data_IF_924798890851
#
_entry.id   IF_924798890851
#
_cell.length_a   1.000
_cell.length_b   1.000
_cell.length_c   1.000
_cell.angle_alpha   90.00
_cell.angle_beta   90.00
_cell.angle_gamma   90.00
#
_symmetry.space_group_name_H-M   'P 1'
#
loop_
_entity.id
_entity.type
_entity.pdbx_description
1 polymer ?
#
# COMPACT_ATOMS: atom_id res chain seq x y z
N UNK A 1 -3.99 -3.62 -5.55
CA UNK A 1 -5.32 -3.13 -5.03
C UNK A 1 -5.82 -4.11 -3.76
N UNK A 2 -5.72 -4.06 -2.19
CA UNK A 2 -6.18 -5.40 -1.77
C UNK A 2 -6.08 -4.94 -0.19
N UNK A 3 -7.82 -4.20 -0.06
CA UNK A 3 -8.03 -4.50 1.24
C UNK A 3 -8.59 -6.17 1.02
N UNK A 4 -8.33 -7.05 1.80
CA UNK A 4 -8.92 -8.25 2.15
C UNK A 4 -10.62 -8.10 2.60
N UNK A 5 -11.32 -7.87 1.40
CA UNK A 5 -12.84 -7.52 2.40
C UNK A 5 -13.21 -9.18 2.55
N UNK A 6 -12.54 -10.02 2.80
CA UNK A 6 -12.95 -11.11 3.21
C UNK A 6 -12.22 -11.22 4.32
N UNK A 7 -11.53 -11.19 5.01
CA UNK A 7 -10.76 -11.20 6.17
C UNK A 7 -11.81 -11.04 7.47
N UNK A 8 -11.21 -11.70 8.20
CA UNK A 8 -12.37 -11.48 9.81
C UNK A 8 -12.46 -10.14 10.09
N UNK A 9 -13.32 -9.58 10.81
CA UNK A 9 -13.37 -8.06 11.77
C UNK A 9 -12.82 -7.98 12.78
N UNK A 10 -12.22 -8.63 13.12
CA UNK A 10 -11.36 -8.45 14.08
C UNK A 10 -10.67 -7.96 14.54
N UNK A 11 -9.82 -7.36 13.46
CA UNK A 11 -8.37 -6.28 13.68
C UNK A 11 -8.56 -5.62 12.06
N UNK A 12 -8.31 -4.64 12.14
CA UNK A 12 -7.79 -3.42 11.35
C UNK A 12 -6.50 -4.28 10.22
N UNK A 13 -5.51 -4.20 10.99
CA UNK A 13 -4.68 -5.34 10.51
C UNK A 13 -4.75 -6.43 9.53
N UNK A 14 -5.70 -6.55 9.95
CA UNK A 14 -6.10 -8.03 8.87
C UNK A 14 -6.88 -7.30 7.55
N UNK A 15 -7.43 -6.54 8.11
CA UNK A 15 -8.14 -5.77 6.65
C UNK A 15 -6.89 -5.40 5.44
N UNK A 16 -6.03 -4.43 6.15
CA UNK A 16 -5.34 -3.53 5.42
C UNK A 16 -4.12 -4.32 4.77
N UNK A 17 -4.82 -4.98 3.38
CA UNK A 17 -3.47 -5.81 2.72
C UNK A 17 -3.35 -5.00 1.95
N UNK A 18 -1.65 -4.71 1.89
CA UNK A 18 -0.88 -4.48 0.85
C UNK A 18 -1.33 -4.09 -0.96
N UNK A 19 -2.61 -5.71 -0.39
CA UNK A 19 -2.45 -5.42 -2.00
C UNK A 19 -2.22 -6.92 -2.40
N UNK A 20 -1.35 -7.42 -3.51
CA UNK A 20 -0.42 -8.50 -3.05
C UNK A 20 0.11 -8.52 -2.39
N UNK A 21 0.21 -9.59 -1.79
CA UNK A 21 1.13 -10.38 -0.46
C UNK A 21 1.83 -9.66 -0.39
N UNK A 22 2.81 -8.86 0.97
CA UNK A 22 3.96 -8.22 0.92
C UNK A 22 5.17 -9.62 0.90
N UNK A 23 6.11 -8.76 -0.03
CA UNK A 23 7.44 -9.79 -0.28
C UNK A 23 8.28 -8.78 0.31
N UNK A 24 9.45 -9.88 0.69
CA UNK A 24 11.08 -9.01 1.37
C UNK A 24 11.06 -8.09 0.17
N UNK A 25 11.97 -6.71 0.37
CA UNK A 25 12.26 -6.10 -0.20
C UNK A 25 11.16 -4.59 -1.00
N UNK A 26 9.89 -4.90 -0.44
CA UNK A 26 8.97 -4.26 -0.87
C UNK A 26 9.01 -3.05 -0.08
N UNK A 27 8.76 -1.72 -0.67
CA UNK A 27 9.23 -0.33 -0.11
C UNK A 27 7.20 -0.41 0.21
N UNK A 28 7.86 -0.07 1.91
CA UNK A 28 6.30 -0.46 3.00
C UNK A 28 6.59 1.43 3.52
N UNK A 29 5.36 1.75 3.90
CA UNK A 29 5.35 2.82 5.13
C UNK A 29 4.60 1.73 6.33
N UNK A 30 5.66 1.82 7.58
CA UNK A 30 4.81 1.69 9.25
C UNK A 30 3.94 2.62 9.80
N UNK A 31 2.94 2.84 9.69
CA UNK A 31 1.98 3.34 10.38
C UNK A 31 1.33 3.21 12.04
N UNK A 32 2.03 4.25 12.73
CA UNK A 32 1.42 4.13 14.35
C UNK A 32 0.26 4.41 13.92
N UNK A 33 -0.45 4.43 15.20
CA UNK A 33 -2.12 4.81 15.76
C UNK A 33 -1.49 4.87 17.10
N UNK A 34 -2.68 5.90 17.51
CA UNK A 34 -2.56 7.02 18.55
C UNK A 34 -2.49 5.75 20.20
N UNK A 35 -3.35 4.46 20.20
CA UNK A 35 -2.93 3.51 20.78
C UNK A 35 -1.32 2.87 20.94
N UNK A 36 -0.74 3.06 19.80
CA UNK A 36 1.17 3.00 20.11
C UNK A 36 0.46 1.39 19.34
N UNK A 37 0.03 0.92 18.55
CA UNK A 37 -0.25 -0.03 17.70
C UNK A 37 0.19 0.38 16.11
N UNK A 38 0.49 -1.06 15.46
CA UNK A 38 0.94 -0.20 14.22
C UNK A 38 0.53 -1.09 12.87
N UNK A 39 0.65 -0.63 11.77
CA UNK A 39 0.71 -1.97 11.06
C UNK A 39 1.46 -1.03 9.66
N UNK A 40 1.36 -2.39 8.74
CA UNK A 40 2.17 -2.01 7.39
C UNK A 40 1.85 -2.11 6.40
N UNK A 41 2.30 -1.19 5.25
CA UNK A 41 1.23 -0.86 4.03
C UNK A 41 2.35 -0.84 2.74
N UNK A 42 1.97 -1.23 1.82
CA UNK A 42 2.64 -0.80 0.85
C UNK A 42 2.51 0.87 0.92
N UNK A 43 3.47 1.40 0.44
CA UNK A 43 4.08 2.98 0.67
C UNK A 43 2.71 4.02 -0.09
N UNK A 44 2.50 3.54 -1.49
CA UNK A 44 1.66 4.11 -1.80
C UNK A 44 -0.10 4.34 -0.98
N UNK A 45 -0.32 3.09 -0.75
CA UNK A 45 -1.27 2.78 -0.04
C UNK A 45 -1.92 3.23 1.48
N UNK A 46 -0.17 3.59 2.22
CA UNK A 46 -0.28 4.49 3.43
C UNK A 46 -0.64 5.38 3.39
N UNK A 47 0.32 6.41 2.46
CA UNK A 47 -0.61 7.48 2.15
C UNK A 47 -1.77 8.01 1.52
N UNK A 48 -2.38 6.92 1.15
CA UNK A 48 -3.80 7.42 0.61
C UNK A 48 -4.93 6.74 1.95
N UNK A 49 -4.41 5.61 3.19
CA UNK A 49 -5.31 5.91 3.86
C UNK A 49 -5.58 6.59 4.80
N UNK A 50 -4.31 7.11 5.59
CA UNK A 50 -4.11 8.33 6.08
C UNK A 50 -4.89 9.42 5.70
N UNK A 51 -4.40 9.87 4.05
CA UNK A 51 -5.55 11.02 3.76
C UNK A 51 -6.91 10.72 3.86
N UNK A 52 -7.37 9.67 4.06
CA UNK A 52 -9.04 9.08 4.10
C UNK A 52 -9.25 9.23 5.13
N UNK A 53 -8.32 8.86 6.37
CA UNK A 53 -8.80 9.37 7.79
C UNK A 53 -8.87 10.53 7.93
N UNK A 54 -8.29 11.25 7.21
CA UNK A 54 -8.58 12.80 7.82
C UNK A 54 -9.88 13.77 6.61
N UNK A 55 -10.38 12.89 6.24
CA UNK A 55 -11.20 13.41 4.83
C UNK A 55 -12.33 14.36 6.16
N UNK A 56 -12.51 15.51 6.18
CA UNK A 56 -14.05 16.08 6.65
C UNK A 56 -15.38 15.96 6.09
N UNK A 57 -15.14 15.52 4.44
CA UNK A 57 -16.20 15.15 3.93
C UNK A 57 -16.27 13.87 3.40
N UNK A 58 -17.72 13.47 3.54
CA UNK A 58 -17.96 11.93 2.97
C UNK A 58 -17.78 11.50 1.25
N UNK A 59 -17.21 10.69 1.24
CA UNK A 59 -16.93 9.91 -0.23
C UNK A 59 -18.29 9.75 -0.89
N UNK A 60 -18.52 9.92 -1.97
CA UNK A 60 -19.79 9.24 -2.40
C UNK A 60 -19.41 7.86 -3.19
N UNK A 61 -20.41 7.37 -2.83
CA UNK A 61 -20.62 5.11 -2.43
C UNK A 61 -19.73 4.97 -3.69
N UNK A 62 -19.34 5.59 -5.01
CA UNK A 62 -18.62 5.19 -5.90
C UNK A 62 -17.80 5.29 -6.00
N UNK A 63 -16.90 6.56 -5.27
CA UNK A 63 -15.35 6.70 -5.16
C UNK A 63 -14.57 5.69 -4.28
N UNK A 64 -13.73 5.70 -5.10
CA UNK A 64 -12.83 5.04 -4.40
C UNK A 64 -12.06 5.61 -3.31
N UNK A 65 -11.70 4.82 -2.42
CA UNK A 65 -11.19 5.50 -0.88
C UNK A 65 -9.82 4.51 -0.70
N UNK A 66 -9.03 3.88 -1.04
CA UNK A 66 -7.77 3.01 -1.39
C UNK A 66 -7.64 2.15 -3.00
N UNK A 67 -7.07 2.64 -3.57
CA UNK A 67 -6.46 1.89 -4.76
C UNK A 67 -8.50 1.92 -5.51
N UNK A 68 -8.41 1.18 -6.07
CA UNK A 68 -9.61 0.71 -6.58
C UNK A 68 -11.18 0.27 -5.81
N UNK A 69 -10.92 -0.11 -4.80
CA UNK A 69 -11.48 -0.19 -3.77
C UNK A 69 -13.04 0.81 -3.35
N UNK A 70 -13.69 0.85 -3.65
CA UNK A 70 -15.02 1.95 -3.14
C UNK A 70 -15.54 2.18 -2.02
N UNK A 71 -16.23 3.90 -1.62
CA UNK A 71 -16.80 3.30 -0.22
C UNK A 71 -17.36 2.35 -0.30
N UNK A 72 -18.90 1.80 -1.23
CA UNK A 72 -19.53 0.93 -1.30
C UNK A 72 -19.66 -0.19 -0.80
N UNK A 73 -18.23 -0.57 -1.34
CA UNK A 73 -17.48 -2.21 -1.58
C UNK A 73 -16.91 -2.17 -0.08
N UNK A 74 -16.42 -0.98 0.68
CA UNK A 74 -16.02 -1.19 2.35
C UNK A 74 -17.13 -1.25 3.19
N UNK A 75 -18.42 -0.38 3.11
CA UNK A 75 -19.83 -0.56 3.45
C UNK A 75 -20.53 -1.80 3.21
N UNK A 76 -20.62 -2.30 2.20
CA UNK A 76 -21.11 -3.95 2.01
C UNK A 76 -20.09 -4.53 2.47
N UNK A 77 -18.52 -4.74 2.88
CA UNK A 77 -17.69 -5.46 3.53
C UNK A 77 -18.30 -5.26 5.12
N UNK A 78 -18.44 -3.86 5.79
CA UNK A 78 -18.96 -3.31 6.64
C UNK A 78 -17.74 -2.69 7.33
N UNK A 79 -16.57 -2.22 6.98
CA UNK A 79 -15.50 -2.20 7.34
C UNK A 79 -15.49 -0.15 6.89
N UNK A 80 -16.07 0.67 6.36
CA UNK A 80 -16.21 1.44 6.09
C UNK A 80 -15.80 2.37 6.89
N UNK A 81 -16.47 2.85 8.23
CA UNK A 81 -16.62 3.44 9.43
C UNK A 81 -15.21 2.98 10.37
N UNK A 82 -14.73 1.70 10.51
CA UNK A 82 -14.07 1.58 11.29
C UNK A 82 -12.36 1.39 10.84
N UNK A 83 -12.42 1.17 9.28
CA UNK A 83 -10.99 1.99 8.91
C UNK A 83 -10.88 3.78 8.27
N UNK A 84 -11.95 4.13 8.52
CA UNK A 84 -11.78 5.70 8.72
C UNK A 84 -11.30 6.00 9.65
N UNK A 85 -12.12 5.81 10.65
CA UNK A 85 -11.63 5.75 12.09
C UNK A 85 -9.98 5.70 12.47
N UNK A 86 -9.33 3.93 12.16
CA UNK A 86 -8.78 3.99 12.68
C UNK A 86 -7.02 4.69 11.59
N UNK A 87 -7.65 5.02 10.56
CA UNK A 87 -6.65 5.59 9.82
C UNK A 87 -6.41 7.02 10.03
N UNK A 88 -7.72 7.80 10.82
CA UNK A 88 -7.96 8.63 11.23
C UNK A 88 -8.07 8.74 12.95
N UNK A 89 -6.73 7.57 13.40
CA UNK A 89 -6.19 7.91 14.83
C UNK A 89 -4.46 7.42 14.47
N UNK A 90 -3.99 7.78 13.00
CA UNK A 90 -2.62 7.75 13.02
C UNK A 90 -1.94 8.97 13.52
N UNK A 91 -0.39 8.38 13.97
CA UNK A 91 0.10 9.62 14.35
C UNK A 91 1.55 9.75 14.03
N UNK A 92 1.91 8.48 13.30
CA UNK A 92 3.41 8.61 12.74
C UNK A 92 3.15 7.42 11.53
N UNK A 93 3.96 8.02 10.51
CA UNK A 93 4.52 6.91 9.57
C UNK A 93 5.97 7.08 9.52
N UNK A 94 6.80 5.87 8.90
CA UNK A 94 7.76 5.50 8.52
C UNK A 94 8.26 4.57 7.53
N UNK A 95 9.51 4.98 6.56
CA UNK A 95 9.53 4.56 4.96
C UNK A 95 10.48 3.21 5.54
N UNK A 96 10.10 2.30 5.01
CA UNK A 96 11.27 1.18 4.67
C UNK A 96 10.94 -0.04 3.93
N UNK A 97 11.84 -1.05 4.02
CA UNK A 97 11.24 -2.10 3.64
C UNK A 97 10.92 -3.12 3.90
N UNK A 98 10.14 -4.62 3.81
CA UNK A 98 10.11 -5.42 4.13
C UNK A 98 11.25 -6.30 4.27
N UNK A 99 11.77 -6.99 5.48
CA UNK A 99 12.99 -7.76 5.64
C UNK A 99 12.17 -9.11 5.46
N UNK A 100 13.58 -10.09 5.30
CA UNK A 100 12.95 -11.83 5.00
C UNK A 100 12.21 -12.27 5.75
N UNK A 101 12.12 -11.30 7.20
CA UNK A 101 10.95 -12.03 8.21
C UNK A 101 9.68 -11.43 8.14
N UNK A 102 9.87 -10.67 7.63
CA UNK A 102 7.99 -9.97 7.24
C UNK A 102 8.31 -8.67 8.51
N UNK A 103 8.97 -8.08 8.30
CA UNK A 103 9.11 -7.05 9.53
C UNK A 103 9.29 -5.53 8.76
N UNK A 104 9.10 -4.52 9.25
CA UNK A 104 10.13 -3.33 8.75
C UNK A 104 11.12 -3.05 9.10
N UNK A 105 11.44 -3.07 7.79
CA UNK A 105 13.58 -2.61 8.51
C UNK A 105 13.71 -0.70 7.36
N UNK A 106 13.98 -0.19 8.34
CA UNK A 106 14.84 1.61 8.12
C UNK A 106 15.31 1.20 6.79
N UNK A 107 15.71 1.96 5.59
CA UNK A 107 16.11 2.82 4.30
C UNK A 107 16.70 3.82 4.38
N UNK A 108 15.82 4.54 5.36
CA UNK A 108 16.56 6.22 5.54
C UNK A 108 17.41 6.48 6.76
N UNK A 109 18.28 7.37 6.82
CA UNK A 109 18.77 7.71 7.39
C UNK A 109 18.54 9.08 8.42
N UNK A 110 18.63 8.84 9.46
CA UNK A 110 18.15 9.20 11.03
C UNK A 110 16.94 9.36 11.40
N UNK A 111 16.16 10.31 11.48
CA UNK A 111 15.12 10.56 12.51
C UNK A 111 14.14 10.85 11.06
N UNK A 112 13.69 9.10 10.80
CA UNK A 112 12.59 8.59 9.46
C UNK A 112 11.40 9.06 9.49
N UNK A 113 10.91 9.35 10.91
CA UNK A 113 9.21 9.38 11.07
C UNK A 113 8.86 10.77 11.23
N UNK A 114 8.03 10.93 9.63
CA UNK A 114 7.35 11.57 10.02
C UNK A 114 5.81 11.83 10.99
N UNK A 115 5.90 12.65 11.89
CA UNK A 115 4.92 12.25 12.96
C UNK A 115 3.54 13.48 12.84
N UNK A 116 2.26 13.35 13.19
CA UNK A 116 1.16 14.05 12.61
C UNK A 116 0.72 14.66 14.10
N UNK A 117 0.56 16.30 14.25
CA UNK A 117 -0.20 16.63 14.94
C UNK A 117 -1.51 17.41 14.40
N UNK A 118 -2.64 16.14 14.95
CA UNK A 118 -3.54 16.33 15.43
C UNK A 118 -4.59 17.70 15.28
N UNK A 119 -3.78 18.82 16.25
CA UNK A 119 -4.84 19.90 16.57
C UNK A 119 -4.09 21.08 15.89
N UNK A 120 -3.16 20.51 14.58
CA UNK A 120 -2.76 21.64 13.37
C UNK A 120 -2.62 21.33 12.18
N UNK A 121 -2.95 19.73 11.81
CA UNK A 121 -2.71 18.82 10.03
C UNK A 121 -4.33 19.07 10.32
N UNK A 122 -4.54 19.42 9.06
CA UNK A 122 -5.39 19.38 8.34
C UNK A 122 -5.15 18.37 7.28
N UNK A 123 -6.16 17.62 6.26
CA UNK A 123 -5.89 17.11 5.12
C UNK A 123 -4.94 18.16 4.15
N UNK A 124 -4.87 18.70 3.82
CA UNK A 124 -4.23 19.99 3.14
C UNK A 124 -3.08 20.80 3.42
N UNK A 125 -2.72 20.45 4.77
CA UNK A 125 -1.67 20.98 5.57
C UNK A 125 -0.59 19.64 5.55
N UNK A 126 -1.27 18.37 5.55
CA UNK A 126 -0.63 16.84 5.31
C UNK A 126 -0.55 16.71 3.88
N UNK A 127 -0.92 16.55 3.03
CA UNK A 127 -0.24 16.63 1.79
C UNK A 127 1.10 18.05 1.95
N UNK A 128 1.23 18.39 2.53
CA UNK A 128 2.16 19.54 2.20
C UNK A 128 3.49 19.36 2.85
N UNK A 129 3.04 19.32 3.92
CA UNK A 129 3.78 18.66 5.66
C UNK A 129 4.80 17.40 4.61
N UNK A 130 4.40 16.33 4.84
CA UNK A 130 4.21 14.97 3.87
C UNK A 130 5.63 15.38 2.82
N UNK A 131 5.00 15.83 1.68
CA UNK A 131 5.90 15.57 0.55
C UNK A 131 6.81 16.58 1.09
N UNK A 132 7.02 17.42 1.88
CA UNK A 132 8.31 18.17 2.28
C UNK A 132 9.19 17.15 2.97
N UNK A 133 8.72 16.18 4.01
CA UNK A 133 9.54 15.38 4.75
C UNK A 133 9.99 14.50 3.81
N UNK A 134 9.26 14.06 2.70
CA UNK A 134 9.46 12.67 1.82
C UNK A 134 10.65 13.28 0.85
N UNK A 135 10.87 15.22 0.78
CA UNK A 135 11.52 15.79 -0.33
C UNK A 135 12.97 15.84 0.40
N UNK A 136 12.99 15.89 2.20
CA UNK A 136 13.93 16.03 3.04
C UNK A 136 15.02 14.60 3.58
N UNK A 137 14.38 13.21 3.20
CA UNK A 137 15.03 11.97 3.60
C UNK A 137 16.09 12.05 3.04
N UNK A 138 17.10 11.34 3.52
CA UNK A 138 18.04 10.65 2.58
C UNK A 138 18.58 9.04 2.67
N UNK A 139 18.64 8.58 1.78
CA UNK A 139 18.59 7.12 1.55
C UNK A 139 19.48 6.69 2.37
N UNK A 140 19.66 5.23 3.13
CA UNK A 140 20.95 4.71 3.65
C UNK A 140 21.23 3.92 2.50
N UNK A 141 22.45 4.33 1.69
CA UNK A 141 22.79 3.54 0.91
C UNK A 141 23.18 2.09 0.95
N UNK A 142 23.94 1.55 2.21
CA UNK A 142 23.55 -0.21 2.77
C UNK A 142 22.37 -0.54 3.11
N UNK A 143 21.59 0.03 3.94
CA UNK A 143 20.15 -0.31 4.05
C UNK A 143 19.28 -1.05 2.06
N UNK A 144 19.47 0.35 1.57
CA UNK A 144 18.87 0.17 0.47
C UNK A 144 19.43 -1.07 -0.43
N UNK A 145 20.94 -0.99 -0.63
CA UNK A 145 21.28 -2.16 -1.19
C UNK A 145 21.02 -3.59 -0.62
N UNK A 146 20.71 -3.42 0.59
CA UNK A 146 20.02 -4.49 1.06
C UNK A 146 18.64 -4.90 0.80
N UNK A 147 18.35 -3.96 0.92
CA UNK A 147 16.33 -4.14 0.31
C UNK A 147 16.17 -4.63 -0.99
N UNK A 148 17.21 -3.82 -1.99
CA UNK A 148 17.06 -4.65 -3.60
C UNK A 148 17.98 -6.07 -3.23
N UNK A 149 18.84 -6.60 -2.58
CA UNK A 149 19.27 -7.70 -2.37
C UNK A 149 18.23 -8.33 -2.12
N UNK A 150 17.26 -8.66 -1.34
CA UNK A 150 16.03 -9.05 -0.65
C UNK A 150 15.11 -9.36 -2.12
N UNK A 151 14.64 -8.37 -2.52
CA UNK A 151 13.64 -8.30 -3.71
C UNK A 151 14.03 -8.85 -4.83
N UNK A 152 15.48 -8.98 -5.45
CA UNK A 152 15.85 -9.89 -6.31
C UNK A 152 16.53 -11.20 -5.85
N UNK A 153 16.64 -11.46 -4.26
CA UNK A 153 16.08 -13.25 -4.09
C UNK A 153 15.12 -13.66 -4.03
N UNK A 154 13.89 -12.81 -3.92
CA UNK A 154 12.16 -13.23 -3.78
C UNK A 154 12.10 -13.08 -5.40
N UNK A 155 12.36 -12.51 -6.31
CA UNK A 155 12.30 -12.64 -7.38
C UNK A 155 12.88 -13.78 -8.40
N UNK A 156 13.98 -14.03 -8.28
CA UNK A 156 14.70 -15.28 -8.58
C UNK A 156 14.30 -16.70 -7.97
N UNK A 157 13.18 -16.86 -6.68
CA UNK A 157 12.54 -17.77 -6.70
C UNK A 157 11.21 -17.91 -7.35
N UNK A 158 10.65 -16.92 -7.41
CA UNK A 158 9.47 -17.11 -8.39
C UNK A 158 9.36 -17.71 -9.93
N UNK A 159 8.69 -18.59 -10.12
CA UNK A 159 8.65 -19.87 -11.00
C UNK A 159 8.48 -18.60 -12.47
N UNK A 160 9.27 -18.83 -13.07
CA UNK A 160 9.30 -17.91 -14.40
C UNK A 160 7.81 -18.26 -14.94
N UNK A 161 7.00 -17.02 -15.51
CA UNK A 161 5.82 -17.03 -16.16
C UNK A 161 6.25 -17.25 -18.08
N UNK A 162 6.93 -18.23 -18.10
CA UNK A 162 7.60 -18.24 -19.44
C UNK A 162 7.45 -19.98 -19.85
N UNK A 163 6.16 -20.58 -19.93
CA UNK A 163 6.28 -21.75 -20.03
C UNK A 163 4.62 -21.56 -20.78
N UNK A 164 3.59 -20.45 -20.96
CA UNK A 164 2.43 -20.35 -21.75
C UNK A 164 2.42 -20.34 -23.43
N UNK A 165 2.91 -22.21 -23.69
CA UNK A 165 3.54 -22.23 -24.97
C UNK A 165 1.88 -22.23 -26.24
N UNK A 166 2.06 -21.35 -26.73
CA UNK A 166 1.15 -20.54 -27.37
C UNK A 166 1.25 -21.17 -28.72
N UNK A 167 1.28 -22.65 -29.48
CA UNK A 167 0.95 -23.30 -29.98
C UNK A 167 -0.43 -24.51 -29.99
N UNK A 168 -1.41 -23.47 -30.48
CA UNK A 168 -2.02 -23.62 -31.39
C UNK A 168 -3.16 -22.61 -31.99
N UNK A 169 -2.63 -21.84 -32.86
CA UNK A 169 -3.67 -21.25 -33.81
C UNK A 169 -3.50 -21.37 -35.72
N UNK A 170 -3.39 -22.54 -35.91
CA UNK A 170 -3.31 -22.94 -37.53
C UNK A 170 -4.74 -22.24 -38.23
N UNK A 171 -4.80 -20.80 -38.44
CA UNK A 171 -5.96 -20.28 -39.27
C UNK A 171 -5.61 -20.65 -40.58
N UNK A 172 -6.74 -21.81 -40.80
CA UNK A 172 -7.30 -21.91 -42.49
C UNK A 172 -8.09 -21.07 -42.36
N UNK A 173 -7.78 -19.93 -43.44
CA UNK A 173 -8.86 -19.64 -44.51
C UNK A 173 -8.86 -18.50 -45.15
N UNK A 174 -8.63 -19.05 -46.81
CA UNK A 174 -8.17 -17.76 -47.58
C UNK A 174 -9.70 -17.73 -48.14
N UNK A 175 -10.61 -16.50 -47.60
CA UNK A 175 -11.77 -16.34 -48.43
C UNK A 175 -11.39 -15.06 -49.67
N UNK A 176 -11.12 -15.67 -50.96
CA UNK A 176 -11.31 -14.91 -51.78
C UNK A 176 -12.96 -14.90 -52.55
N UNK A 177 -13.39 -13.77 -52.20
CA UNK A 177 -14.74 -13.76 -53.05
C UNK A 177 -14.98 -12.13 -53.36
N UNK A 178 -15.36 -12.09 -54.75
CA UNK A 178 -15.82 -11.41 -55.19
C UNK A 178 -14.76 -9.84 -55.88
N UNK A 179 -15.16 -9.24 -57.09
CA UNK A 179 -16.15 -9.41 -58.45
C UNK A 179 -15.55 -9.49 -59.89
#
# INVERSE_FOLDING_TARGET
MHLDLSAPKDSVADWVGSGEPLHQGDIISLITFKDGTSTILHNECGGSAIRFGLEECEREAREQVIGHITREAMETAGIYEEYKTTFGETVSVRIGALDPTGQFYPIMEGDDEFRFDRDTNTNETLITDFRQFIGSLTLDSVAESRATAWEEEWEALQPSESEYDSSEYDSSEHERGRE
#
